data_IF_511427424016
#
_entry.id   IF_511427424016
#
_cell.length_a   1.000
_cell.length_b   1.000
_cell.length_c   1.000
_cell.angle_alpha   90.00
_cell.angle_beta   90.00
_cell.angle_gamma   90.00
#
_symmetry.space_group_name_H-M   'P 1'
#
loop_
_entity.id
_entity.type
_entity.pdbx_description
1 polymer ?
#
# COMPACT_ATOMS: atom_id res chain seq x y z
N UNK A 1 -23.47 10.54 -30.25
CA UNK A 1 -22.86 10.54 -28.70
C UNK A 1 -21.50 10.42 -28.74
N UNK A 2 -20.74 10.41 -27.66
CA UNK A 2 -19.12 10.08 -27.58
C UNK A 2 -18.30 8.85 -26.81
N UNK A 3 -17.53 8.09 -26.77
CA UNK A 3 -17.04 7.42 -26.04
C UNK A 3 -14.97 7.30 -26.01
N UNK A 4 -14.76 7.03 -25.30
CA UNK A 4 -13.56 7.19 -24.27
C UNK A 4 -13.13 5.74 -24.05
N UNK A 5 -11.69 5.39 -25.04
CA UNK A 5 -11.43 4.17 -24.83
C UNK A 5 -9.82 4.32 -24.33
N UNK A 6 -9.41 3.61 -22.97
CA UNK A 6 -7.47 3.78 -23.09
C UNK A 6 -7.59 2.78 -22.02
N UNK A 7 -5.98 2.57 -22.48
CA UNK A 7 -5.19 1.58 -22.24
C UNK A 7 -4.43 1.86 -21.36
N UNK A 8 -4.10 2.19 -20.00
CA UNK A 8 -3.18 2.56 -18.82
C UNK A 8 -2.31 2.01 -18.95
N UNK A 9 -0.86 1.87 -18.49
CA UNK A 9 -0.06 1.70 -18.03
C UNK A 9 0.10 1.43 -16.58
N UNK A 10 -0.05 0.45 -15.55
CA UNK A 10 -0.11 0.69 -14.41
C UNK A 10 -1.18 0.45 -13.66
N UNK A 11 -1.28 1.18 -12.35
CA UNK A 11 -2.96 1.36 -12.09
C UNK A 11 -3.72 2.47 -11.83
N UNK A 12 -2.86 3.60 -12.04
CA UNK A 12 -3.31 5.08 -11.94
C UNK A 12 -3.65 5.15 -13.50
N UNK A 13 -4.19 6.56 -13.10
CA UNK A 13 -4.58 7.40 -14.72
C UNK A 13 -4.43 8.32 -14.77
N UNK A 14 -2.89 8.02 -14.89
CA UNK A 14 -1.26 9.23 -15.31
C UNK A 14 -1.05 8.52 -17.21
N UNK A 15 -0.57 9.76 -17.97
CA UNK A 15 -0.83 9.79 -18.81
C UNK A 15 0.36 9.04 -20.16
N UNK A 16 0.48 7.81 -19.04
CA UNK A 16 1.11 6.61 -19.73
C UNK A 16 0.42 5.57 -20.62
N UNK A 17 0.09 6.17 -21.45
CA UNK A 17 -1.15 4.97 -22.23
C UNK A 17 -0.58 4.24 -23.44
N UNK A 18 -0.70 2.77 -23.46
CA UNK A 18 -0.21 1.89 -24.11
C UNK A 18 -1.57 2.61 -25.01
N UNK A 19 -2.90 2.44 -25.01
CA UNK A 19 -3.77 3.04 -26.22
C UNK A 19 -4.86 4.25 -25.70
N UNK A 20 -5.17 4.95 -26.86
CA UNK A 20 -6.32 6.35 -26.53
C UNK A 20 -6.57 5.86 -27.30
N UNK A 21 -8.10 5.85 -27.73
CA UNK A 21 -9.32 6.22 -28.70
C UNK A 21 -10.06 6.72 -28.17
N UNK A 22 -10.68 7.67 -29.09
CA UNK A 22 -11.91 8.73 -28.64
C UNK A 22 -12.66 8.21 -30.13
N UNK A 23 -13.98 8.13 -29.94
CA UNK A 23 -14.85 8.28 -31.09
C UNK A 23 -16.29 9.01 -30.90
N UNK A 24 -16.28 9.35 -31.57
CA UNK A 24 -17.81 10.10 -31.72
C UNK A 24 -18.80 8.80 -32.83
N UNK A 25 -20.04 8.58 -32.44
CA UNK A 25 -20.84 8.26 -33.15
C UNK A 25 -21.85 7.83 -32.59
N UNK A 26 -23.03 6.79 -33.26
CA UNK A 26 -24.44 6.79 -32.82
C UNK A 26 -24.20 5.43 -31.97
N UNK A 27 -24.96 5.06 -31.63
CA UNK A 27 -24.85 4.15 -30.09
C UNK A 27 -24.49 2.76 -30.13
N UNK A 28 -24.90 2.49 -31.45
CA UNK A 28 -24.38 0.84 -32.08
C UNK A 28 -22.56 0.57 -32.47
N UNK A 29 -22.81 2.08 -33.11
CA UNK A 29 -20.96 2.21 -33.72
C UNK A 29 -20.35 2.48 -31.86
N UNK A 30 -20.60 2.94 -31.24
CA UNK A 30 -19.78 3.14 -29.88
C UNK A 30 -19.51 1.93 -29.41
N UNK A 31 -20.59 1.12 -29.16
CA UNK A 31 -21.12 -0.47 -28.52
C UNK A 31 -20.01 -1.14 -29.68
N UNK A 32 -20.05 -1.54 -30.46
CA UNK A 32 -18.65 -2.23 -31.43
C UNK A 32 -17.37 -1.50 -31.19
N UNK A 33 -17.82 -0.22 -31.49
CA UNK A 33 -15.74 0.09 -31.00
C UNK A 33 -15.05 -0.14 -29.46
N UNK A 34 -16.18 -0.13 -28.65
CA UNK A 34 -15.76 -0.70 -27.19
C UNK A 34 -15.23 -1.68 -27.55
N UNK A 35 -16.53 -3.04 -27.62
CA UNK A 35 -16.15 -4.20 -27.68
C UNK A 35 -14.78 -4.13 -28.21
N UNK A 36 -14.36 -3.85 -30.17
CA UNK A 36 -12.97 -3.90 -30.27
C UNK A 36 -12.02 -3.97 -29.95
N UNK A 37 -12.27 -2.87 -28.86
CA UNK A 37 -11.41 -2.46 -28.11
C UNK A 37 -11.04 -3.24 -27.20
N UNK A 38 -12.70 -3.50 -26.46
CA UNK A 38 -11.71 -4.73 -25.27
C UNK A 38 -11.40 -6.17 -25.79
N UNK A 39 -11.55 -6.69 -27.27
CA UNK A 39 -11.40 -8.01 -27.89
C UNK A 39 -9.71 -7.59 -28.31
N UNK A 40 -9.50 -6.25 -28.12
CA UNK A 40 -7.80 -5.80 -28.98
C UNK A 40 -6.83 -6.53 -27.39
N UNK A 41 -7.27 -5.52 -26.75
CA UNK A 41 -6.90 -5.40 -25.17
C UNK A 41 -7.07 -6.92 -23.98
N UNK A 42 -8.14 -7.17 -24.06
CA UNK A 42 -8.89 -8.23 -22.67
C UNK A 42 -7.00 -9.11 -22.92
N UNK A 43 -6.44 -9.70 -21.91
CA UNK A 43 -5.78 -10.99 -21.55
C UNK A 43 -6.52 -12.18 -22.17
N UNK A 44 -6.21 -12.97 -22.79
CA UNK A 44 -6.83 -14.11 -22.78
C UNK A 44 -5.52 -15.29 -22.16
N UNK A 45 -6.09 -16.38 -21.02
CA UNK A 45 -5.78 -17.30 -20.75
C UNK A 45 -5.53 -18.02 -21.60
N UNK A 46 -4.80 -19.36 -21.96
CA UNK A 46 -4.97 -20.73 -22.62
C UNK A 46 -5.08 -21.67 -21.36
N UNK A 47 -5.89 -22.44 -21.15
CA UNK A 47 -6.22 -23.42 -20.28
C UNK A 47 -6.75 -25.14 -21.02
N UNK A 48 -5.61 -26.08 -20.81
CA UNK A 48 -5.55 -27.37 -21.24
C UNK A 48 -6.42 -28.12 -20.41
N UNK A 49 -7.37 -28.58 -20.22
CA UNK A 49 -8.42 -29.26 -19.06
C UNK A 49 -8.00 -30.60 -19.47
N UNK A 50 -7.45 -31.19 -18.38
CA UNK A 50 -7.03 -32.20 -18.01
C UNK A 50 -7.84 -33.65 -18.78
N UNK A 51 -7.14 -34.38 -19.81
CA UNK A 51 -7.76 -35.40 -20.60
C UNK A 51 -8.36 -34.60 -22.05
N UNK A 52 -8.33 -32.94 -22.05
CA UNK A 52 -8.51 -32.49 -23.46
C UNK A 52 -7.60 -32.30 -24.21
N UNK A 53 -7.60 -32.89 -25.53
CA UNK A 53 -6.36 -32.35 -26.54
C UNK A 53 -6.95 -31.01 -27.08
N UNK A 54 -7.85 -30.33 -26.63
CA UNK A 54 -8.27 -29.05 -26.99
C UNK A 54 -8.14 -27.90 -26.31
N UNK A 55 -6.80 -26.85 -26.52
CA UNK A 55 -6.82 -25.36 -25.79
C UNK A 55 -8.70 -24.36 -25.71
N UNK A 56 -8.76 -24.39 -24.56
CA UNK A 56 -10.08 -23.18 -24.58
C UNK A 56 -9.16 -21.99 -24.08
N UNK A 57 -9.55 -20.79 -24.83
CA UNK A 57 -9.44 -19.27 -24.23
C UNK A 57 -10.35 -19.07 -23.66
N UNK A 58 -9.79 -18.70 -22.20
CA UNK A 58 -10.63 -17.73 -21.22
C UNK A 58 -10.09 -16.63 -21.13
N UNK A 59 -10.89 -15.25 -21.82
CA UNK A 59 -10.52 -14.08 -21.37
C UNK A 59 -10.75 -13.46 -20.00
N UNK A 60 -9.94 -12.96 -19.76
CA UNK A 60 -10.14 -12.09 -18.29
C UNK A 60 -11.21 -11.57 -17.70
N UNK A 61 -11.80 -10.72 -18.87
CA UNK A 61 -13.60 -10.48 -18.72
C UNK A 61 -14.33 -11.22 -20.19
N UNK A 62 -15.17 -12.01 -19.47
CA UNK A 62 -15.61 -12.43 -20.49
C UNK A 62 -16.93 -11.24 -21.65
N UNK A 63 -16.85 -11.91 -22.77
CA UNK A 63 -17.12 -10.55 -23.57
C UNK A 63 -18.92 -10.30 -23.61
N UNK A 64 -19.60 -11.29 -23.07
CA UNK A 64 -20.72 -11.30 -22.90
C UNK A 64 -21.21 -10.51 -21.17
N UNK A 65 -20.00 -10.42 -20.43
CA UNK A 65 -20.27 -9.79 -19.34
C UNK A 65 -19.79 -8.46 -19.46
N UNK A 66 -18.83 -7.88 -20.40
CA UNK A 66 -18.50 -6.33 -20.85
C UNK A 66 -19.58 -5.73 -21.83
N UNK A 67 -20.07 -6.77 -22.65
CA UNK A 67 -21.42 -6.40 -23.82
C UNK A 67 -22.24 -6.15 -23.10
N UNK A 68 -23.03 -6.43 -21.80
CA UNK A 68 -23.82 -5.99 -21.37
C UNK A 68 -23.61 -4.81 -20.81
N UNK A 69 -22.42 -4.49 -19.80
CA UNK A 69 -21.49 -3.32 -18.97
C UNK A 69 -21.99 -2.20 -19.85
N UNK A 70 -21.48 -2.39 -21.14
CA UNK A 70 -21.62 -1.53 -22.08
C UNK A 70 -22.42 -0.99 -22.90
N UNK A 71 -23.31 -2.04 -22.93
CA UNK A 71 -24.87 -1.36 -23.28
C UNK A 71 -25.35 -0.91 -21.99
N UNK A 72 -25.49 -1.60 -20.81
CA UNK A 72 -26.15 -0.66 -20.21
C UNK A 72 -25.10 1.23 -19.38
N UNK A 73 -24.53 0.87 -19.66
CA UNK A 73 -23.38 2.43 -19.28
C UNK A 73 -24.05 3.46 -20.76
N UNK A 74 -24.46 3.11 -22.19
CA UNK A 74 -24.93 3.46 -22.97
C UNK A 74 -26.99 3.75 -22.96
N UNK A 75 -27.35 2.92 -22.46
CA UNK A 75 -28.98 2.95 -22.29
C UNK A 75 -28.90 3.90 -20.74
N UNK A 76 -27.99 3.48 -19.81
CA UNK A 76 -28.00 4.54 -18.72
C UNK A 76 -27.94 5.72 -18.45
N UNK A 77 -26.59 5.98 -19.06
CA UNK A 77 -26.29 7.25 -19.20
C UNK A 77 -26.83 8.52 -19.20
N UNK A 78 -26.25 9.76 -18.34
CA UNK A 78 -27.12 11.15 -18.82
C UNK A 78 -26.48 12.02 -19.84
N UNK A 79 -27.25 11.69 -21.24
CA UNK A 79 -26.90 12.96 -22.01
C UNK A 79 -26.97 14.36 -21.63
N UNK A 80 -27.85 14.89 -20.82
CA UNK A 80 -27.83 16.08 -20.63
C UNK A 80 -26.04 16.54 -19.84
N UNK A 81 -25.68 16.20 -19.70
CA UNK A 81 -23.87 16.26 -18.95
C UNK A 81 -23.21 16.77 -20.56
N UNK A 82 -22.75 17.79 -20.37
CA UNK A 82 -22.29 18.41 -21.39
C UNK A 82 -20.64 17.95 -21.49
N UNK A 83 -20.25 17.50 -22.54
CA UNK A 83 -18.66 16.99 -22.63
C UNK A 83 -18.72 15.36 -22.01
N UNK A 84 -19.76 14.83 -21.25
CA UNK A 84 -20.08 13.52 -20.96
C UNK A 84 -19.84 12.62 -21.88
N UNK A 85 -19.07 11.80 -21.72
CA UNK A 85 -19.15 10.40 -22.90
C UNK A 85 -18.81 9.12 -21.57
N UNK A 86 -18.88 7.87 -22.17
CA UNK A 86 -18.87 6.93 -22.01
C UNK A 86 -17.54 6.61 -21.95
N UNK A 87 -16.70 5.93 -20.60
CA UNK A 87 -15.60 5.85 -20.65
C UNK A 87 -15.19 4.69 -20.16
N UNK A 88 -13.92 3.84 -21.07
CA UNK A 88 -13.79 2.00 -20.69
C UNK A 88 -12.21 2.73 -20.72
N UNK A 89 -12.17 2.52 -19.06
CA UNK A 89 -10.05 2.42 -18.71
C UNK A 89 -9.86 1.20 -18.43
N UNK A 90 -9.03 0.80 -19.00
CA UNK A 90 -7.91 -0.76 -18.90
C UNK A 90 -6.62 -0.15 -18.42
N UNK A 91 -6.41 -0.72 -16.87
CA UNK A 91 -5.38 -1.10 -16.09
C UNK A 91 -4.74 -2.00 -16.15
N UNK A 92 -3.60 -2.47 -15.26
CA UNK A 92 -2.79 -3.61 -14.85
C UNK A 92 -3.33 -4.45 -14.62
N UNK A 93 -4.57 -4.18 -13.34
CA UNK A 93 -5.09 -4.43 -12.11
C UNK A 93 -6.86 -5.02 -11.97
N UNK A 94 -7.28 -3.98 -13.22
CA UNK A 94 -9.01 -3.99 -13.25
C UNK A 94 -8.94 -3.03 -14.29
N UNK A 95 -10.42 -3.64 -15.09
CA UNK A 95 -11.01 -3.34 -15.70
C UNK A 95 -12.58 -1.93 -15.89
N UNK A 96 -12.33 -0.93 -15.89
CA UNK A 96 -13.65 0.11 -15.33
C UNK A 96 -14.10 0.67 -16.86
N UNK A 97 -15.80 0.60 -16.76
CA UNK A 97 -16.45 1.49 -17.45
C UNK A 97 -17.22 2.07 -16.42
N UNK A 98 -17.38 3.46 -17.02
CA UNK A 98 -17.63 4.72 -16.56
C UNK A 98 -19.09 5.19 -17.65
N UNK A 99 -19.81 5.65 -16.76
CA UNK A 99 -21.34 6.19 -17.01
C UNK A 99 -21.53 7.26 -16.85
N UNK A 100 -21.21 8.63 -17.64
CA UNK A 100 -22.37 9.82 -16.51
C UNK A 100 -23.42 9.99 -16.09
N UNK A 101 -23.42 10.36 -14.73
CA UNK A 101 -24.74 10.33 -13.88
C UNK A 101 -24.55 9.67 -13.00
N UNK A 102 -25.68 9.57 -12.48
CA UNK A 102 -25.83 8.57 -11.18
C UNK A 102 -26.46 7.63 -11.34
N UNK A 103 -26.63 6.69 -10.18
CA UNK A 103 -27.57 5.52 -9.42
C UNK A 103 -28.98 6.91 -9.64
N UNK A 104 -29.86 5.81 -10.37
CA UNK A 104 -31.66 6.54 -10.59
C UNK A 104 -32.73 5.51 -9.75
N UNK A 105 -33.73 5.92 -9.42
CA UNK A 105 -34.67 5.13 -9.05
C UNK A 105 -34.46 4.41 -7.41
N UNK A 106 -33.50 4.98 -6.55
CA UNK A 106 -33.61 4.33 -5.41
C UNK A 106 -32.82 3.02 -5.72
N UNK A 107 -31.49 2.60 -6.81
CA UNK A 107 -30.41 2.13 -6.74
C UNK A 107 -29.42 2.56 -6.18
N UNK A 108 -28.92 2.07 -5.57
CA UNK A 108 -27.72 1.98 -5.09
C UNK A 108 -26.33 0.59 -5.68
N UNK A 109 -24.88 0.94 -5.27
CA UNK A 109 -24.42 0.34 -6.15
C UNK A 109 -24.63 -1.64 -5.26
N UNK A 110 -25.22 -1.45 -4.01
CA UNK A 110 -24.89 -2.47 -3.54
C UNK A 110 -26.58 -3.29 -4.03
N UNK A 111 -27.67 -2.84 -4.70
CA UNK A 111 -28.90 -3.39 -5.22
C UNK A 111 -28.72 -4.05 -6.32
N UNK A 112 -27.52 -3.64 -7.02
CA UNK A 112 -26.87 -4.13 -8.35
C UNK A 112 -26.89 -5.34 -8.36
N UNK A 113 -26.56 -5.98 -7.26
CA UNK A 113 -26.04 -7.20 -7.04
C UNK A 113 -27.31 -7.84 -6.64
N UNK A 114 -29.06 -7.43 -6.37
CA UNK A 114 -30.18 -8.12 -6.35
C UNK A 114 -30.74 -8.20 -7.47
N UNK A 115 -31.88 -9.04 -7.49
CA UNK A 115 -32.60 -8.70 -8.24
C UNK A 115 -33.73 -7.35 -8.77
N UNK A 116 -33.52 -6.94 -9.69
CA UNK A 116 -34.20 -5.31 -9.65
C UNK A 116 -35.18 -4.93 -11.18
N UNK A 117 -36.11 -4.21 -11.04
CA UNK A 117 -36.65 -4.05 -12.41
C UNK A 117 -35.64 -2.95 -12.99
N UNK A 118 -35.72 -3.35 -14.10
CA UNK A 118 -34.89 -2.62 -15.48
C UNK A 118 -35.91 -1.59 -15.78
N UNK A 119 -34.95 -0.54 -15.47
CA UNK A 119 -35.81 1.11 -15.54
C UNK A 119 -34.59 1.69 -16.37
N UNK A 120 -34.66 2.00 -17.91
CA UNK A 120 -33.79 2.57 -18.24
C UNK A 120 -34.03 3.88 -17.94
N UNK A 121 -32.87 4.78 -17.87
CA UNK A 121 -32.63 5.95 -18.07
C UNK A 121 -33.72 6.82 -19.79
N UNK A 122 -33.09 5.91 -20.80
CA UNK A 122 -33.17 6.24 -21.46
C UNK A 122 -34.06 5.20 -22.62
N UNK A 123 -35.37 5.05 -22.12
CA UNK A 123 -35.96 4.39 -22.91
C UNK A 123 -36.21 4.16 -24.14
N UNK A 124 -35.96 5.03 -25.05
CA UNK A 124 -35.74 5.13 -26.41
C UNK A 124 -34.54 4.08 -27.10
N UNK A 125 -33.62 4.28 -26.86
CA UNK A 125 -32.15 3.83 -26.64
C UNK A 125 -32.07 2.02 -26.19
N UNK A 126 -32.97 2.18 -25.01
CA UNK A 126 -32.72 0.77 -24.46
C UNK A 126 -33.77 0.28 -25.75
N UNK A 127 -35.04 0.48 -25.89
CA UNK A 127 -36.10 0.17 -26.66
C UNK A 127 -35.52 -0.29 -28.08
N UNK A 128 -34.55 0.24 -28.71
CA UNK A 128 -33.92 -0.08 -29.73
C UNK A 128 -32.67 -1.24 -29.64
N UNK A 129 -31.87 -0.89 -28.69
CA UNK A 129 -30.97 -2.41 -28.25
C UNK A 129 -31.82 -3.33 -27.96
N UNK A 130 -32.57 -3.66 -27.22
CA UNK A 130 -33.67 -4.49 -26.88
C UNK A 130 -34.24 -5.22 -28.84
N UNK A 131 -34.95 -4.34 -29.27
CA UNK A 131 -35.39 -4.88 -30.50
C UNK A 131 -34.45 -5.03 -31.47
N UNK A 132 -33.23 -5.06 -31.22
CA UNK A 132 -31.95 -5.30 -31.54
C UNK A 132 -31.31 -6.59 -31.21
N UNK A 133 -31.84 -7.41 -30.54
CA UNK A 133 -31.38 -8.48 -29.45
C UNK A 133 -30.08 -8.14 -29.06
N UNK A 134 -29.50 -6.85 -28.64
CA UNK A 134 -28.77 -6.60 -27.93
C UNK A 134 -28.49 -6.96 -26.02
N UNK A 135 -29.63 -6.60 -25.67
CA UNK A 135 -30.15 -6.62 -24.15
C UNK A 135 -31.11 -6.90 -24.22
N UNK A 136 -31.28 -7.47 -22.83
CA UNK A 136 -32.92 -8.27 -22.17
C UNK A 136 -33.82 -7.22 -21.41
N UNK A 137 -35.13 -7.69 -21.29
CA UNK A 137 -35.78 -6.28 -20.80
C UNK A 137 -36.15 -6.72 -19.13
N UNK A 138 -35.89 -8.34 -19.02
CA UNK A 138 -36.34 -8.84 -17.87
C UNK A 138 -35.76 -8.31 -16.07
N UNK A 139 -34.64 -7.20 -16.28
CA UNK A 139 -33.54 -6.73 -15.19
C UNK A 139 -32.71 -7.50 -14.82
N UNK A 140 -32.13 -8.97 -15.98
CA UNK A 140 -31.61 -9.80 -15.34
C UNK A 140 -30.33 -9.25 -15.67
N UNK A 141 -29.47 -8.56 -16.70
CA UNK A 141 -28.72 -8.03 -16.64
C UNK A 141 -26.94 -7.75 -16.01
N UNK A 142 -27.43 -7.07 -14.84
CA UNK A 142 -26.28 -7.02 -13.60
C UNK A 142 -26.61 -8.69 -12.92
N UNK A 143 -27.25 -9.29 -12.34
CA UNK A 143 -27.41 -11.13 -12.11
C UNK A 143 -26.52 -11.59 -13.39
N UNK A 144 -26.81 -11.71 -14.46
CA UNK A 144 -26.71 -11.90 -15.38
C UNK A 144 -24.59 -11.98 -15.53
N UNK A 145 -24.49 -10.78 -15.54
CA UNK A 145 -22.65 -10.48 -15.13
C UNK A 145 -21.96 -11.10 -14.08
N UNK A 146 -22.94 -11.11 -13.32
CA UNK A 146 -22.39 -11.57 -11.51
C UNK A 146 -22.16 -13.26 -12.17
N UNK A 147 -23.40 -14.09 -12.60
CA UNK A 147 -23.63 -15.52 -13.26
C UNK A 147 -22.13 -16.04 -14.10
N UNK A 148 -22.12 -15.06 -15.10
CA UNK A 148 -21.34 -15.39 -16.25
C UNK A 148 -19.64 -14.98 -15.84
N UNK A 149 -19.71 -13.78 -14.75
CA UNK A 149 -17.97 -13.70 -14.31
C UNK A 149 -17.93 -15.27 -13.19
N UNK A 150 -18.53 -15.63 -12.74
CA UNK A 150 -18.49 -16.92 -11.78
C UNK A 150 -18.35 -18.18 -12.94
N UNK A 151 -19.02 -18.14 -13.47
CA UNK A 151 -18.83 -19.68 -14.52
C UNK A 151 -17.30 -19.41 -15.46
N UNK A 152 -17.21 -18.23 -15.52
CA UNK A 152 -15.85 -17.87 -16.23
C UNK A 152 -14.29 -17.81 -14.92
N UNK A 153 -15.15 -18.42 -13.91
CA UNK A 153 -13.95 -18.32 -12.58
C UNK A 153 -13.05 -16.50 -12.43
N UNK A 154 -13.98 -15.83 -12.87
CA UNK A 154 -13.89 -14.31 -12.53
C UNK A 154 -14.25 -13.72 -11.56
N UNK A 155 -13.42 -13.07 -11.15
CA UNK A 155 -14.21 -12.16 -9.98
C UNK A 155 -15.42 -11.39 -10.89
N UNK A 156 -16.68 -11.13 -9.53
CA UNK A 156 -17.51 -10.44 -10.16
C UNK A 156 -17.52 -8.95 -10.26
N UNK A 157 -18.14 -8.06 -10.77
CA UNK A 157 -18.21 -7.00 -11.22
C UNK A 157 -18.49 -6.07 -9.71
N UNK A 158 -18.12 -5.48 -9.38
CA UNK A 158 -18.61 -4.25 -8.30
C UNK A 158 -18.97 -2.91 -8.98
N UNK A 159 -20.07 -2.30 -8.40
CA UNK A 159 -20.27 -1.07 -8.99
C UNK A 159 -19.93 0.28 -8.16
N UNK A 160 -19.42 1.33 -8.27
CA UNK A 160 -19.39 2.52 -7.17
C UNK A 160 -20.39 3.79 -7.99
N UNK A 161 -20.53 4.88 -7.59
CA UNK A 161 -20.91 5.98 -7.48
C UNK A 161 -18.93 7.09 -7.21
N UNK A 162 -19.06 7.90 -8.45
CA UNK A 162 -18.06 8.44 -8.08
C UNK A 162 -18.04 9.95 -8.79
N UNK A 163 -17.63 10.66 -8.51
CA UNK A 163 -17.70 12.15 -8.96
C UNK A 163 -18.61 11.84 -10.32
N UNK A 164 -19.89 11.85 -10.11
CA UNK A 164 -21.25 12.08 -10.87
C UNK A 164 -21.25 11.52 -12.18
N UNK A 165 -20.47 9.84 -11.58
CA UNK A 165 -20.47 8.85 -12.85
C UNK A 165 -20.72 7.89 -11.91
N UNK A 166 -21.32 6.82 -12.93
CA UNK A 166 -21.51 5.20 -12.28
C UNK A 166 -20.49 4.45 -13.01
N UNK A 167 -19.48 3.68 -12.16
CA UNK A 167 -18.69 2.66 -12.55
C UNK A 167 -18.89 1.20 -12.58
N UNK A 168 -18.48 0.79 -13.55
CA UNK A 168 -18.49 -0.65 -12.96
C UNK A 168 -16.77 -1.01 -13.11
N UNK A 169 -16.54 -2.08 -12.33
CA UNK A 169 -15.16 -2.30 -11.90
C UNK A 169 -15.33 -4.00 -11.98
N UNK A 170 -14.34 -4.55 -13.01
CA UNK A 170 -13.86 -6.11 -12.64
C UNK A 170 -12.12 -6.11 -12.23
N UNK A 171 -12.06 -7.00 -11.48
CA UNK A 171 -10.93 -7.33 -11.42
C UNK A 171 -10.44 -8.57 -12.08
N UNK A 172 -8.79 -8.93 -12.43
CA UNK A 172 -8.62 -9.86 -13.55
C UNK A 172 -8.76 -11.22 -12.46
N UNK A 173 -8.73 -12.51 -12.81
CA UNK A 173 -8.83 -13.76 -12.25
C UNK A 173 -7.95 -13.69 -11.50
N UNK A 174 -8.01 -14.49 -10.32
CA UNK A 174 -7.11 -14.77 -9.04
C UNK A 174 -5.75 -15.79 -9.70
N UNK A 175 -6.08 -16.06 -10.60
CA UNK A 175 -4.49 -16.82 -11.00
C UNK A 175 -3.95 -16.22 -12.14
N UNK A 176 -4.40 -15.69 -12.66
CA UNK A 176 -3.72 -14.29 -13.65
C UNK A 176 -3.18 -13.14 -12.84
N UNK A 177 -3.72 -13.14 -11.85
CA UNK A 177 -3.31 -12.26 -10.67
C UNK A 177 -1.59 -13.18 -10.10
N UNK A 178 -1.96 -14.51 -9.86
CA UNK A 178 -0.57 -14.98 -9.36
C UNK A 178 0.50 -15.73 -10.72
N UNK A 179 -0.20 -15.38 -11.66
CA UNK A 179 0.93 -15.67 -12.74
C UNK A 179 1.69 -14.18 -13.23
N UNK A 180 0.63 -13.47 -13.33
CA UNK A 180 1.67 -11.66 -13.19
C UNK A 180 2.33 -11.15 -11.96
N UNK A 181 2.26 -11.48 -10.97
CA UNK A 181 2.41 -11.47 -9.64
C UNK A 181 4.24 -12.14 -9.67
N UNK A 182 4.08 -13.42 -10.63
CA UNK A 182 5.18 -14.55 -11.01
C UNK A 182 6.24 -13.30 -12.18
N UNK A 183 5.67 -12.43 -12.80
CA UNK A 183 6.49 -11.92 -13.58
C UNK A 183 5.98 -10.32 -13.64
N UNK A 184 5.34 -9.82 -12.66
CA UNK A 184 5.28 -7.97 -12.72
C UNK A 184 5.63 -8.37 -11.06
N UNK A 185 6.40 -7.41 -10.44
CA UNK A 185 6.28 -7.24 -8.83
C UNK A 185 5.38 -6.61 -8.38
N UNK A 186 4.45 -7.03 -7.15
CA UNK A 186 3.10 -5.95 -7.19
C UNK A 186 4.16 -4.67 -6.36
N UNK A 187 3.51 -3.96 -6.46
CA UNK A 187 3.37 -2.09 -5.37
C UNK A 187 2.19 -2.95 -3.99
N UNK A 188 2.78 -2.74 -2.66
CA UNK A 188 2.05 -3.53 -1.67
C UNK A 188 1.86 -1.88 -0.92
N UNK A 189 0.91 -1.19 -1.29
CA UNK A 189 -0.29 -0.80 -0.24
C UNK A 189 -0.14 -1.25 1.16
N UNK A 190 0.37 -0.87 2.50
CA UNK A 190 0.24 -1.20 3.61
C UNK A 190 -1.25 -1.32 4.01
N UNK A 191 -2.78 -1.87 3.36
CA UNK A 191 -3.63 -2.13 4.23
C UNK A 191 -3.77 -3.66 4.29
N UNK A 192 -3.62 -4.11 5.28
CA UNK A 192 -4.70 -5.29 5.89
C UNK A 192 -4.10 -6.37 5.02
N UNK A 193 -3.03 -6.57 4.51
CA UNK A 193 -2.30 -8.02 3.94
C UNK A 193 -1.67 -8.99 5.05
N UNK A 194 -2.04 -9.76 5.00
CA UNK A 194 -1.35 -11.06 6.28
C UNK A 194 0.52 -10.40 5.96
N UNK A 195 0.92 -10.38 4.57
CA UNK A 195 2.48 -9.91 4.76
C UNK A 195 2.67 -8.33 4.90
N UNK A 196 1.82 -6.97 4.88
CA UNK A 196 2.10 -6.19 5.50
C UNK A 196 2.14 -6.49 6.95
N UNK A 197 1.22 -6.54 7.57
CA UNK A 197 1.23 -7.50 9.10
C UNK A 197 2.60 -8.17 9.56
N UNK A 198 3.38 -8.67 8.58
CA UNK A 198 4.50 -9.91 8.87
C UNK A 198 5.86 -8.76 8.49
N UNK A 199 5.66 -7.63 7.66
CA UNK A 199 6.19 -7.02 7.64
C UNK A 199 6.80 -5.53 8.96
N UNK A 200 5.60 -5.20 9.30
CA UNK A 200 5.06 -4.33 10.19
C UNK A 200 5.52 -5.07 11.50
N UNK A 201 5.39 -6.52 12.03
CA UNK A 201 5.94 -7.62 12.83
C UNK A 201 7.26 -7.49 12.82
N UNK A 202 8.29 -7.29 11.76
CA UNK A 202 9.66 -7.65 11.30
C UNK A 202 10.37 -6.30 11.56
N UNK A 203 9.83 -4.88 11.44
CA UNK A 203 10.22 -4.03 12.12
C UNK A 203 10.09 -3.89 13.55
N UNK A 204 9.46 -4.02 14.34
CA UNK A 204 9.34 -4.56 16.14
C UNK A 204 10.82 -3.81 16.60
N UNK A 205 11.59 -4.38 15.72
CA UNK A 205 12.70 -3.85 16.32
C UNK A 205 13.35 -3.22 14.96
N UNK A 206 14.82 -2.46 14.96
CA UNK A 206 15.60 -2.06 13.98
C UNK A 206 16.25 -2.93 13.06
N UNK A 207 15.53 -3.48 11.99
CA UNK A 207 15.98 -4.48 10.93
C UNK A 207 16.65 -3.83 9.67
N UNK A 208 17.93 -4.58 9.16
CA UNK A 208 18.23 -4.48 7.84
C UNK A 208 17.32 -4.90 6.74
N UNK A 209 17.74 -4.09 5.36
CA UNK A 209 16.56 -4.74 4.05
C UNK A 209 16.26 -5.80 4.20
N UNK A 210 17.68 -6.52 4.01
CA UNK A 210 17.91 -8.13 4.31
C UNK A 210 17.51 -8.63 5.33
N UNK A 211 17.31 -8.39 6.13
CA UNK A 211 16.26 -8.93 7.00
C UNK A 211 15.18 -9.06 7.11
N UNK A 212 14.39 -7.72 6.41
CA UNK A 212 13.15 -7.39 5.91
C UNK A 212 12.39 -8.15 4.95
N UNK A 213 13.00 -8.55 3.93
CA UNK A 213 13.58 -9.01 2.85
C UNK A 213 13.31 -10.34 3.11
N UNK A 214 13.91 -11.69 4.07
CA UNK A 214 14.12 -12.64 4.33
C UNK A 214 12.86 -12.96 5.41
N UNK A 215 12.19 -12.15 5.91
CA UNK A 215 11.07 -12.36 6.76
C UNK A 215 9.59 -12.57 5.94
N UNK A 216 9.40 -12.36 4.94
CA UNK A 216 8.49 -11.91 4.24
C UNK A 216 9.05 -13.40 2.91
N UNK A 217 10.15 -14.13 3.19
CA UNK A 217 10.31 -15.16 1.93
C UNK A 217 10.57 -14.58 0.67
N UNK A 218 10.86 -13.17 0.62
CA UNK A 218 10.76 -12.53 -0.95
C UNK A 218 12.03 -12.76 -1.39
N UNK A 219 12.29 -13.64 -2.61
CA UNK A 219 13.66 -13.63 -3.38
C UNK A 219 14.36 -11.96 -4.41
N UNK A 220 13.56 -11.48 -4.48
CA UNK A 220 14.02 -10.23 -5.37
C UNK A 220 13.82 -9.21 -4.76
N UNK A 221 15.41 -8.39 -3.99
CA UNK A 221 15.46 -7.38 -3.65
C UNK A 221 14.59 -5.79 -4.35
N UNK A 222 14.32 -5.89 -5.54
CA UNK A 222 14.04 -4.43 -5.94
C UNK A 222 12.74 -4.72 -6.04
N UNK A 223 11.97 -5.88 -5.87
CA UNK A 223 10.51 -5.89 -5.74
C UNK A 223 10.36 -5.91 -4.25
N UNK A 224 10.48 -6.38 -3.41
CA UNK A 224 10.69 -6.00 -1.86
C UNK A 224 11.08 -4.71 -1.60
N UNK A 225 12.08 -4.01 -2.05
CA UNK A 225 11.95 -2.36 -1.97
C UNK A 225 10.71 -1.27 -2.67
N UNK A 226 10.44 -1.88 -4.16
CA UNK A 226 9.50 -1.02 -4.41
C UNK A 226 8.22 -1.21 -4.11
N UNK A 227 8.05 -2.33 -3.48
CA UNK A 227 6.53 -3.10 -3.33
C UNK A 227 5.99 -2.56 -1.90
N UNK A 228 7.04 -2.99 -0.51
CA UNK A 228 7.03 -3.77 0.25
C UNK A 228 7.25 -1.93 1.45
N UNK A 229 8.56 -2.20 0.84
CA UNK A 229 9.48 -1.02 1.93
C UNK A 229 9.18 0.38 1.40
N UNK A 230 9.14 1.02 0.34
CA UNK A 230 8.95 2.16 -0.09
C UNK A 230 7.29 2.34 0.19
N UNK A 231 6.43 1.47 -0.27
CA UNK A 231 4.92 2.57 0.17
C UNK A 231 4.83 2.28 1.54
N UNK A 232 5.72 1.25 2.62
CA UNK A 232 5.22 1.21 4.10
C UNK A 232 6.01 2.62 4.40
N UNK A 233 7.10 3.32 3.82
CA UNK A 233 7.85 4.45 4.55
C UNK A 233 7.25 5.52 3.91
N UNK A 234 6.22 5.52 2.52
CA UNK A 234 5.05 6.66 2.33
C UNK A 234 4.00 6.87 2.88
N UNK A 235 3.32 5.50 3.48
CA UNK A 235 2.49 5.38 4.49
C UNK A 235 3.10 6.14 5.77
N UNK A 236 4.06 6.68 5.84
CA UNK A 236 5.11 7.01 7.12
C UNK A 236 4.47 5.22 8.38
N UNK A 237 4.55 4.32 7.97
CA UNK A 237 4.39 3.20 8.89
C UNK A 237 5.69 2.61 9.57
N UNK A 238 6.93 3.16 8.87
CA UNK A 238 8.56 2.51 8.55
C UNK A 238 9.08 3.82 8.72
N UNK A 239 10.44 3.89 9.42
CA UNK A 239 11.01 4.72 9.14
C UNK A 239 12.51 4.46 8.68
N UNK A 240 13.16 5.29 8.55
CA UNK A 240 14.77 5.56 8.71
C UNK A 240 15.55 5.62 9.83
N UNK A 241 16.46 4.69 10.02
CA UNK A 241 17.30 5.16 11.34
C UNK A 241 18.27 6.15 11.34
N UNK A 242 18.75 6.27 10.06
CA UNK A 242 19.44 7.40 9.62
C UNK A 242 19.20 8.29 8.07
N UNK A 243 18.03 9.02 8.52
CA UNK A 243 17.56 9.82 7.52
C UNK A 243 18.23 10.21 6.48
N UNK A 244 19.37 10.95 6.72
CA UNK A 244 20.43 11.94 6.44
C UNK A 244 21.64 11.17 5.80
N UNK A 245 21.28 9.70 5.83
CA UNK A 245 22.06 9.16 4.90
C UNK A 245 21.54 7.86 4.68
N UNK A 246 21.03 7.92 3.70
CA UNK A 246 19.55 6.78 3.22
C UNK A 246 20.28 5.25 2.59
N UNK A 247 22.11 5.71 2.07
CA UNK A 247 22.45 4.54 1.35
C UNK A 247 23.75 3.84 2.46
N UNK A 248 23.59 4.24 4.03
CA UNK A 248 24.61 4.02 5.03
C UNK A 248 24.42 2.46 5.06
N UNK A 249 25.75 1.91 4.90
CA UNK A 249 25.66 0.12 5.25
C UNK A 249 24.74 -0.15 6.39
N UNK A 250 25.11 0.37 7.47
CA UNK A 250 24.25 0.58 8.79
C UNK A 250 23.05 1.11 8.83
N UNK A 251 22.31 1.45 7.11
CA UNK A 251 20.83 2.16 7.28
C UNK A 251 19.80 1.15 7.61
N UNK A 252 18.61 1.21 8.69
CA UNK A 252 17.99 0.12 9.40
C UNK A 252 16.38 0.91 9.29
N UNK A 253 15.31 -0.13 9.30
CA UNK A 253 14.09 0.31 9.24
C UNK A 253 13.49 0.13 10.45
N UNK A 254 13.14 0.95 11.19
CA UNK A 254 12.15 0.88 12.28
C UNK A 254 10.44 1.31 11.90
N UNK A 255 9.59 0.69 13.02
CA UNK A 255 8.04 1.32 13.22
C UNK A 255 7.73 2.84 13.66
N UNK A 256 7.15 3.53 13.05
CA UNK A 256 6.47 4.93 13.21
C UNK A 256 5.18 4.80 14.33
N UNK A 257 4.87 5.66 15.02
CA UNK A 257 3.47 5.92 15.63
C UNK A 257 2.83 5.11 14.95
N UNK A 258 2.38 5.30 14.02
CA UNK A 258 1.18 4.76 12.76
C UNK A 258 1.75 3.50 12.88
N UNK A 259 2.49 3.28 12.69
CA UNK A 259 3.02 1.76 12.41
C UNK A 259 2.40 0.98 13.95
N UNK A 260 2.73 1.28 15.08
CA UNK A 260 2.50 0.51 16.48
C UNK A 260 0.86 1.02 16.23
N UNK A 261 0.33 2.26 15.75
CA UNK A 261 -1.18 1.82 16.11
C UNK A 261 -2.12 1.00 15.36
N UNK A 262 -1.24 0.43 14.04
CA UNK A 262 -2.08 -0.31 13.27
C UNK A 262 -1.95 -1.54 13.88
N UNK A 263 -1.18 -2.07 14.66
CA UNK A 263 -0.89 -3.34 15.52
C UNK A 263 -1.66 -3.51 16.60
N UNK A 264 -2.50 -2.49 16.81
CA UNK A 264 -3.61 -2.07 18.76
C UNK A 264 -2.86 -2.51 19.70
N UNK A 265 -1.35 -2.06 19.50
CA UNK A 265 -0.29 -2.49 20.60
C UNK A 265 -0.08 -0.23 20.90
N UNK A 266 -0.33 0.13 21.79
CA UNK A 266 0.53 1.66 22.46
C UNK A 266 2.04 1.40 21.88
N UNK A 267 2.78 1.91 21.94
CA UNK A 267 4.12 1.98 21.67
C UNK A 267 5.28 1.43 22.63
N UNK A 268 4.24 1.67 23.95
CA UNK A 268 4.74 0.49 25.02
C UNK A 268 4.75 -0.86 25.12
N UNK A 269 3.79 -1.45 24.14
CA UNK A 269 3.69 -2.63 24.46
C UNK A 269 4.72 -3.60 23.69
N UNK A 270 5.18 -3.74 22.63
CA UNK A 270 6.56 -4.54 22.34
C UNK A 270 7.72 -3.37 21.80
N UNK A 271 8.17 -2.10 22.73
CA UNK A 271 9.81 -2.03 22.31
C UNK A 271 9.98 -3.20 24.18
N UNK A 272 10.60 -3.90 23.55
CA UNK A 272 11.78 -4.23 25.13
C UNK A 272 11.59 -2.65 25.99
N UNK A 273 10.84 -2.84 26.83
CA UNK A 273 11.21 -1.71 27.76
C UNK A 273 12.37 -1.25 27.62
N UNK A 274 12.74 -0.05 27.25
CA UNK A 274 13.84 0.30 27.56
C UNK A 274 12.68 2.04 28.16
N UNK A 275 12.02 1.14 29.10
CA UNK A 275 12.25 2.23 30.15
C UNK A 275 13.69 2.15 30.42
N UNK A 276 14.49 3.32 30.49
CA UNK A 276 15.82 3.10 30.92
C UNK A 276 15.78 2.44 32.16
N UNK A 277 15.61 0.61 32.31
CA UNK A 277 16.42 -0.36 32.87
C UNK A 277 18.19 0.42 32.50
N UNK A 278 18.05 1.06 33.61
CA UNK A 278 19.77 1.41 33.42
C UNK A 278 20.30 0.47 33.42
N UNK A 279 20.52 0.30 32.36
CA UNK A 279 21.46 -0.83 32.34
C UNK A 279 23.05 -0.48 33.50
N UNK A 280 23.59 -1.50 34.02
CA UNK A 280 25.07 -1.27 35.09
C UNK A 280 25.68 -0.43 33.99
N UNK A 281 26.18 -0.64 32.78
CA UNK A 281 26.89 0.49 31.69
C UNK A 281 26.53 1.89 31.42
N UNK A 282 25.10 2.06 31.51
CA UNK A 282 24.99 3.72 31.53
C UNK A 282 25.03 4.17 33.29
N UNK A 283 25.13 3.24 33.79
CA UNK A 283 25.06 3.93 35.64
C UNK A 283 26.79 4.40 35.15
N UNK A 284 27.41 3.29 34.75
CA UNK A 284 29.10 3.67 34.38
C UNK A 284 29.63 4.69 33.66
N UNK A 285 28.77 4.99 32.82
CA UNK A 285 28.95 5.96 31.58
C UNK A 285 28.73 7.57 32.58
N UNK A 286 27.32 7.44 32.89
CA UNK A 286 27.21 8.72 34.02
C UNK A 286 28.07 8.84 34.67
N UNK A 287 28.57 8.35 35.75
CA UNK A 287 29.52 8.38 36.83
C UNK A 287 30.56 8.20 36.06
N UNK A 288 31.44 8.17 35.11
CA UNK A 288 32.52 8.63 34.61
C UNK A 288 32.53 9.82 33.92
N UNK A 289 31.83 10.46 33.81
CA UNK A 289 30.86 12.07 33.10
C UNK A 289 30.66 13.01 34.38
N UNK A 290 30.78 11.91 35.66
CA UNK A 290 30.96 13.17 36.57
C UNK A 290 32.27 14.28 36.39
N UNK A 291 33.42 13.93 35.61
CA UNK A 291 34.40 14.64 35.70
C UNK A 291 34.58 14.72 34.18
N UNK A 292 34.79 15.97 33.75
CA UNK A 292 35.15 15.87 32.22
C UNK A 292 36.39 14.63 31.25
N UNK A 293 35.37 14.00 30.64
CA UNK A 293 35.91 12.67 30.04
C UNK A 293 36.60 12.67 28.80
N UNK A 294 37.29 12.01 28.44
CA UNK A 294 37.59 11.53 26.69
C UNK A 294 36.16 10.90 25.99
N UNK A 295 36.06 10.63 24.96
CA UNK A 295 35.68 9.39 24.21
C UNK A 295 36.00 8.38 24.44
N UNK A 296 37.39 8.21 24.66
CA UNK A 296 38.12 6.64 24.71
C UNK A 296 38.30 6.44 26.21
N UNK A 297 38.30 7.20 27.33
CA UNK A 297 38.12 6.79 28.44
C UNK A 297 37.02 6.70 29.08
N UNK A 298 35.55 6.78 28.09
CA UNK A 298 34.39 6.71 28.27
C UNK A 298 34.39 5.01 27.41
N UNK A 299 35.03 4.79 26.93
CA UNK A 299 35.03 3.35 26.04
C UNK A 299 35.51 2.31 26.94
N UNK A 300 36.56 2.97 27.41
CA UNK A 300 37.38 2.23 28.19
C UNK A 300 36.58 1.63 30.05
N UNK A 301 35.97 2.79 30.28
CA UNK A 301 35.13 2.38 31.63
C UNK A 301 33.62 1.54 31.00
N UNK A 302 33.32 0.95 30.50
CA UNK A 302 32.27 0.39 29.97
C UNK A 302 32.75 -0.67 29.64
N UNK A 303 34.23 -1.13 29.29
CA UNK A 303 35.03 -2.20 28.63
C UNK A 303 34.94 -2.70 27.16
N UNK A 304 34.24 -1.66 26.44
CA UNK A 304 33.78 -2.07 24.99
C UNK A 304 34.59 -1.55 23.88
N UNK A 305 34.97 -2.48 23.09
CA UNK A 305 35.93 -2.88 22.26
C UNK A 305 35.92 -2.13 20.78
N UNK A 306 34.42 -2.08 20.48
CA UNK A 306 33.56 -1.45 19.24
C UNK A 306 33.15 -0.10 19.60
N UNK A 307 34.32 0.70 19.17
CA UNK A 307 34.28 2.23 19.35
C UNK A 307 33.07 2.91 18.34
N UNK A 308 32.23 2.37 17.53
CA UNK A 308 31.61 2.42 17.21
C UNK A 308 30.26 2.25 17.03
N UNK A 309 29.73 0.68 17.91
CA UNK A 309 28.78 0.37 18.52
C UNK A 309 29.22 1.41 19.84
N UNK A 310 30.09 1.39 20.60
CA UNK A 310 29.93 2.19 21.92
C UNK A 310 29.63 3.98 21.47
N UNK A 311 29.69 4.40 20.52
CA UNK A 311 29.17 6.07 19.93
C UNK A 311 27.51 5.88 19.71
N UNK A 312 27.36 4.57 19.06
CA UNK A 312 25.78 4.59 18.55
C UNK A 312 25.23 4.10 19.57
N UNK A 313 25.22 3.49 20.78
CA UNK A 313 24.72 2.81 21.28
C UNK A 313 24.46 3.35 22.90
N UNK A 314 25.40 4.17 23.13
CA UNK A 314 25.73 5.15 24.51
C UNK A 314 25.58 5.95 24.17
N UNK A 315 26.78 6.49 23.75
CA UNK A 315 26.82 8.01 23.96
C UNK A 315 26.23 8.78 23.21
N UNK A 316 25.39 8.56 21.84
CA UNK A 316 24.87 9.45 20.94
C UNK A 316 23.61 9.59 21.69
N UNK A 317 22.63 8.14 22.23
CA UNK A 317 21.84 8.70 22.87
C UNK A 317 21.86 9.46 24.71
N UNK A 318 22.96 9.24 25.22
CA UNK A 318 22.95 9.96 26.26
C UNK A 318 23.23 11.40 26.29
N UNK A 319 23.80 11.99 24.98
CA UNK A 319 24.03 13.33 24.06
C UNK A 319 22.31 13.70 23.85
N UNK A 320 21.76 12.88 22.95
CA UNK A 320 20.46 13.03 22.50
C UNK A 320 19.65 13.34 23.95
N UNK A 321 19.56 12.27 24.88
CA UNK A 321 18.19 12.40 26.16
C UNK A 321 18.72 13.52 27.05
N UNK A 322 20.08 14.59 26.49
CA UNK A 322 20.26 15.32 27.46
C UNK A 322 21.20 14.93 28.85
N UNK A 323 21.35 13.61 29.12
CA UNK A 323 22.20 13.27 30.21
C UNK A 323 23.74 13.51 30.23
N UNK A 324 24.28 13.81 29.51
CA UNK A 324 25.40 14.39 28.69
C UNK A 324 25.80 15.57 27.55
N UNK A 325 26.88 16.60 28.16
CA UNK A 325 26.88 17.65 26.98
C UNK A 325 28.99 17.63 26.76
N UNK A 326 28.76 18.28 25.55
CA UNK A 326 30.32 18.81 25.15
C UNK A 326 30.61 19.48 25.56
N UNK A 327 32.11 19.34 25.90
CA UNK A 327 32.60 20.51 26.58
C UNK A 327 32.92 21.38 25.40
N UNK A 328 33.60 21.51 24.65
CA UNK A 328 33.01 22.49 23.07
C UNK A 328 31.72 22.34 22.26
N UNK A 329 31.26 22.35 22.35
CA UNK A 329 29.66 22.06 21.43
C UNK A 329 29.95 22.63 19.79
N UNK A 330 30.81 23.76 19.27
CA UNK A 330 30.99 24.53 18.38
C UNK A 330 32.13 23.63 17.54
N UNK A 331 32.33 22.35 17.75
CA UNK A 331 33.99 21.76 17.60
C UNK A 331 33.65 20.53 18.36
N UNK A 332 32.54 19.48 17.49
CA UNK A 332 32.43 18.05 18.24
C UNK A 332 33.36 16.87 18.27
N UNK A 333 34.38 17.34 16.69
CA UNK A 333 35.51 16.60 16.52
C UNK A 333 36.63 16.78 16.93
N UNK A 334 36.91 17.79 17.96
CA UNK A 334 38.03 18.65 18.35
C UNK A 334 38.61 17.10 19.25
N UNK A 335 39.78 17.24 18.83
CA UNK A 335 40.61 16.35 19.49
C UNK A 335 40.61 16.50 21.14
N UNK A 336 40.62 17.43 21.82
CA UNK A 336 40.22 17.89 23.18
C UNK A 336 39.14 17.85 23.42
N UNK A 337 37.81 17.10 22.44
CA UNK A 337 36.44 16.74 22.92
C UNK A 337 36.10 15.85 24.22
N UNK A 338 35.87 17.07 24.81
CA UNK A 338 35.44 16.37 26.20
C UNK A 338 34.01 15.95 26.59
N UNK A 339 33.38 15.19 27.47
CA UNK A 339 31.91 14.57 27.63
C UNK A 339 31.80 15.08 29.40
N UNK A 340 30.79 15.68 29.43
CA UNK A 340 30.58 15.71 31.27
C UNK A 340 28.87 16.02 31.26
N UNK A 341 28.71 15.65 32.52
CA UNK A 341 27.29 15.06 33.14
C UNK A 341 26.68 16.56 32.88
N UNK A 342 25.80 16.36 32.83
CA UNK A 342 24.32 17.78 32.80
C UNK A 342 23.70 17.55 33.98
N UNK A 343 23.20 18.76 34.46
CA UNK A 343 21.66 18.73 35.45
C UNK A 343 20.93 17.64 35.18
N UNK A 344 20.57 17.30 33.93
CA UNK A 344 19.72 16.42 33.85
C UNK A 344 19.98 15.16 34.53
N UNK A 345 21.34 14.95 33.63
CA UNK A 345 21.81 13.63 34.32
C UNK A 345 22.38 12.96 35.30
N UNK A 346 22.49 14.38 36.23
CA UNK A 346 22.93 14.48 37.68
C UNK A 346 21.21 13.69 38.30
N UNK A 347 20.58 14.39 37.96
CA UNK A 347 18.87 14.35 38.32
C UNK A 347 18.63 12.68 38.11
N UNK A 348 18.95 12.51 36.86
CA UNK A 348 18.78 10.89 36.32
C UNK A 348 19.74 10.03 37.37
N UNK A 349 20.85 10.31 37.53
CA UNK A 349 21.67 9.50 38.68
C UNK A 349 20.99 9.21 39.52
N UNK A 350 20.36 10.54 40.38
CA UNK A 350 19.97 10.58 42.19
C UNK A 350 18.55 10.22 41.81
N UNK A 351 18.07 9.87 41.05
CA UNK A 351 16.70 8.95 40.84
C UNK A 351 16.71 7.92 40.30
N UNK A 352 18.01 7.28 40.15
CA UNK A 352 18.28 5.59 39.63
C UNK A 352 18.80 5.32 41.14
N UNK A 353 19.98 6.19 41.84
CA UNK A 353 20.50 5.06 43.15
C UNK A 353 19.60 5.24 44.29
N UNK A 354 19.50 4.53 45.07
CA UNK A 354 18.45 4.70 46.21
C UNK A 354 19.79 5.01 47.31
N UNK A 355 19.99 6.15 47.66
CA UNK A 355 20.84 6.83 48.65
C UNK A 355 20.63 5.89 49.99
N UNK A 356 21.32 5.40 49.98
CA UNK A 356 21.85 4.42 51.32
C UNK A 356 21.36 5.21 52.45
N UNK A 357 20.47 4.70 54.00
CA UNK A 357 19.99 5.51 54.61
C UNK A 357 21.51 5.68 54.93
N UNK A 358 21.77 7.21 55.93
CA UNK A 358 22.70 7.12 56.65
C UNK A 358 22.71 6.34 58.27
N UNK A 359 23.88 5.64 57.96
CA UNK A 359 24.29 4.96 59.25
C UNK A 359 23.67 5.39 60.93
N UNK A 360 23.09 4.83 60.98
CA UNK A 360 22.22 4.75 62.70
C UNK A 360 23.42 4.94 63.62
N UNK A 361 23.76 6.54 63.92
CA UNK A 361 24.51 6.48 64.80
C UNK A 361 24.29 6.12 66.54
N UNK A 362 24.56 5.89 66.68
CA UNK A 362 24.82 4.79 68.53
C UNK A 362 23.63 4.81 69.16
#
# INVERSE_FOLDING_TARGET
CEIRLARFRGTDKQPDFIDNRQYKDHAFGLLRRAEGFLLDHVPVAGELASGSMIRRDIPWYPPRVTREALANAICHRDYAIPGGAVAVAMFDDRLEISSPGGFHFGLSAEKMLLPHESRPWNPLIANTFYRAGIIERWGSGTTNMVHWCKENGSPIPQWEERNGSVIVSFSPPVGAIKERLNTIPPPVTPQATPQAEKLIQACLQPCSREELQQSLKIQDAKYFREAYLRPALTAGLVELTFPDKPRSPLQKYRLTEKGYSLLGQPENAVTPQVTPQVTPQDEKLLQACLQPCSREELQQSLKIQDAKYFREAYLRPALLNGLIELTIPDKPNSPLQKYKLTDKGRNYQLSVIPSCPPPTAD
#
